data_IF_809857414429
#
_entry.id   IF_809857414429
#
_cell.length_a   1.000
_cell.length_b   1.000
_cell.length_c   1.000
_cell.angle_alpha   90.00
_cell.angle_beta   90.00
_cell.angle_gamma   90.00
#
_symmetry.space_group_name_H-M   'P 1'
#
loop_
_entity.id
_entity.type
_entity.pdbx_description
1 polymer ?
#
# COMPACT_ATOMS: atom_id res chain seq x y z
N UNK A 1 10.51 19.14 -22.71
CA UNK A 1 10.44 20.60 -22.11
C UNK A 1 9.33 19.83 -21.71
N UNK A 2 10.23 19.69 -19.62
CA UNK A 2 8.83 18.93 -18.92
C UNK A 2 7.83 19.92 -18.08
N UNK A 3 7.70 21.15 -17.82
CA UNK A 3 7.15 21.97 -17.50
C UNK A 3 5.66 22.07 -17.81
N UNK A 4 4.72 22.04 -17.11
CA UNK A 4 3.47 22.02 -17.23
C UNK A 4 2.87 23.90 -16.97
N UNK A 5 2.09 24.46 -17.79
CA UNK A 5 2.37 25.95 -17.96
C UNK A 5 1.32 25.73 -16.09
N UNK A 6 2.02 26.66 -15.57
CA UNK A 6 1.49 26.94 -14.15
C UNK A 6 0.20 27.67 -14.08
N UNK A 7 -0.17 28.24 -15.32
CA UNK A 7 -1.40 29.39 -15.30
C UNK A 7 -2.37 28.74 -16.24
N UNK A 8 -1.92 27.37 -17.29
CA UNK A 8 -2.52 27.02 -18.24
C UNK A 8 -3.72 26.50 -18.28
N UNK A 9 -4.19 25.95 -16.75
CA UNK A 9 -5.18 25.60 -16.30
C UNK A 9 -6.13 26.05 -15.33
N UNK A 10 -5.80 27.30 -15.53
CA UNK A 10 -6.94 28.18 -14.05
C UNK A 10 -8.28 28.34 -14.83
N UNK A 11 -8.85 28.30 -15.92
CA UNK A 11 -9.90 28.63 -16.83
C UNK A 11 -10.33 27.35 -17.06
N UNK A 12 -9.76 25.75 -16.55
CA UNK A 12 -10.81 24.59 -16.98
C UNK A 12 -11.96 24.18 -16.04
N UNK A 13 -12.47 25.09 -15.89
CA UNK A 13 -13.24 24.93 -14.70
C UNK A 13 -14.48 23.74 -15.07
N UNK A 14 -14.70 22.95 -15.79
CA UNK A 14 -14.90 22.08 -16.00
C UNK A 14 -14.43 20.76 -16.28
N UNK A 15 -13.22 20.54 -16.44
CA UNK A 15 -12.02 19.73 -16.52
C UNK A 15 -12.85 18.69 -15.40
N UNK A 16 -12.98 17.62 -15.53
CA UNK A 16 -12.89 16.20 -14.64
C UNK A 16 -11.75 15.49 -14.64
N UNK A 17 -11.32 15.11 -15.70
CA UNK A 17 -9.98 14.03 -16.31
C UNK A 17 -8.67 14.93 -16.82
N UNK A 18 -8.04 14.44 -16.24
CA UNK A 18 -6.38 15.04 -16.95
C UNK A 18 -5.72 13.87 -16.91
N UNK A 19 -5.39 13.54 -18.26
CA UNK A 19 -4.27 12.43 -18.21
C UNK A 19 -3.11 13.24 -18.48
N UNK A 20 -1.77 12.35 -17.69
CA UNK A 20 -0.40 13.21 -17.81
C UNK A 20 0.37 12.07 -17.90
N UNK A 21 -0.30 11.06 -18.30
CA UNK A 21 0.78 9.59 -18.16
C UNK A 21 1.95 9.64 -19.33
N UNK A 22 2.96 9.11 -19.59
CA UNK A 22 3.62 8.77 -20.84
C UNK A 22 4.74 10.58 -20.79
N UNK A 23 4.43 11.48 -19.83
CA UNK A 23 5.50 12.51 -19.93
C UNK A 23 6.87 12.41 -19.42
N UNK A 24 7.76 13.51 -19.42
CA UNK A 24 9.08 13.97 -19.05
C UNK A 24 8.85 15.07 -17.58
N UNK A 25 7.05 14.79 -16.73
CA UNK A 25 7.67 15.68 -15.65
C UNK A 25 8.52 14.96 -14.93
N UNK A 26 9.16 16.10 -14.04
CA UNK A 26 10.18 16.06 -13.05
C UNK A 26 10.19 16.28 -11.41
N UNK A 27 9.20 17.39 -11.84
CA UNK A 27 8.58 18.24 -10.49
C UNK A 27 7.28 18.57 -10.74
N UNK A 28 6.33 18.25 -9.82
CA UNK A 28 5.11 19.34 -9.42
C UNK A 28 5.58 20.62 -7.82
N UNK A 29 4.60 21.62 -9.02
CA UNK A 29 4.53 22.75 -7.68
C UNK A 29 3.64 23.28 -7.11
N UNK A 30 3.53 23.73 -5.92
CA UNK A 30 2.77 23.91 -5.26
C UNK A 30 1.77 25.27 -6.43
N UNK A 31 0.97 24.81 -6.27
CA UNK A 31 -0.62 25.89 -6.97
C UNK A 31 -0.52 25.78 -9.11
N UNK A 32 0.22 24.29 -9.15
CA UNK A 32 0.34 23.69 -10.32
C UNK A 32 -0.99 24.19 -11.19
N UNK A 33 -2.11 23.33 -10.21
CA UNK A 33 -3.59 22.96 -10.50
C UNK A 33 -4.51 23.74 -10.00
N UNK A 34 -4.14 25.21 -9.83
CA UNK A 34 -5.24 26.15 -9.54
C UNK A 34 -5.87 26.60 -10.19
N UNK A 35 -7.10 26.36 -9.65
CA UNK A 35 -8.20 26.58 -10.88
C UNK A 35 -9.26 25.16 -11.61
N UNK A 36 -8.81 23.83 -11.07
CA UNK A 36 -9.10 22.64 -11.37
C UNK A 36 -10.04 21.86 -10.26
N UNK A 37 -10.86 22.74 -9.69
CA UNK A 37 -11.75 22.42 -8.24
C UNK A 37 -12.45 21.15 -8.70
N UNK A 38 -12.71 20.95 -10.13
CA UNK A 38 -13.92 19.87 -10.14
C UNK A 38 -13.17 18.92 -11.24
N UNK A 39 -12.22 18.69 -11.00
CA UNK A 39 -11.19 17.61 -11.22
C UNK A 39 -11.04 16.44 -10.78
N UNK A 40 -11.63 15.04 -10.81
CA UNK A 40 -12.10 13.77 -10.47
C UNK A 40 -11.09 13.37 -10.75
N UNK A 41 -10.26 13.01 -11.75
CA UNK A 41 -9.11 11.92 -11.89
C UNK A 41 -7.83 12.53 -12.57
N UNK A 42 -6.75 12.55 -12.06
CA UNK A 42 -5.09 12.97 -12.49
C UNK A 42 -4.74 11.56 -12.63
N UNK A 43 -4.50 11.44 -14.21
CA UNK A 43 -3.21 10.62 -14.35
C UNK A 43 -1.72 11.19 -14.65
N UNK A 44 -0.30 10.97 -13.91
CA UNK A 44 0.57 10.75 -14.14
C UNK A 44 1.54 10.06 -14.17
N UNK A 45 1.20 9.02 -14.81
CA UNK A 45 1.81 7.66 -14.68
C UNK A 45 3.38 7.73 -15.60
N UNK A 46 4.05 6.87 -15.59
CA UNK A 46 5.45 6.72 -16.80
C UNK A 46 6.05 8.24 -17.20
N UNK A 47 5.79 8.71 -15.94
CA UNK A 47 6.86 10.32 -15.74
C UNK A 47 8.27 10.23 -15.05
N UNK A 48 8.80 11.54 -14.35
CA UNK A 48 9.92 11.62 -14.12
C UNK A 48 10.34 12.41 -12.59
N UNK A 49 8.95 11.74 -12.17
CA UNK A 49 8.61 12.67 -10.90
C UNK A 49 9.49 12.05 -9.45
N UNK A 50 10.44 12.60 -8.52
CA UNK A 50 11.18 12.24 -7.35
C UNK A 50 10.96 12.44 -6.59
N UNK A 51 9.82 13.30 -6.35
CA UNK A 51 9.54 13.92 -5.15
C UNK A 51 8.35 14.44 -4.65
N UNK A 52 7.73 14.14 -4.21
CA UNK A 52 5.73 14.53 -3.73
C UNK A 52 6.01 16.02 -2.88
N UNK A 53 6.11 17.18 -3.14
CA UNK A 53 6.35 18.29 -2.18
C UNK A 53 5.07 18.92 -1.80
N UNK A 54 4.79 19.71 -0.52
CA UNK A 54 3.89 19.90 0.53
C UNK A 54 3.06 20.52 -0.54
N UNK A 55 1.80 20.12 -0.48
CA UNK A 55 0.30 20.57 -0.98
C UNK A 55 0.32 20.43 -2.40
N UNK A 56 1.28 19.75 -2.92
CA UNK A 56 0.79 19.03 -4.12
C UNK A 56 -0.13 19.35 -5.56
N UNK A 57 -1.21 18.66 -4.22
CA UNK A 57 -2.42 18.88 -4.81
C UNK A 57 -3.88 19.63 -4.49
N UNK A 58 -3.46 20.71 -3.28
CA UNK A 58 -4.13 20.96 -2.61
C UNK A 58 -5.61 21.67 -3.73
N UNK A 59 -5.24 22.07 -4.48
CA UNK A 59 -6.70 22.68 -5.17
C UNK A 59 -7.54 21.50 -5.61
N UNK A 60 -7.33 20.64 -5.82
CA UNK A 60 -8.20 19.72 -6.40
C UNK A 60 -8.73 18.87 -5.45
N UNK A 61 -9.82 19.77 -4.99
CA UNK A 61 -10.73 19.41 -4.10
C UNK A 61 -11.80 18.14 -4.18
N UNK A 62 -12.30 18.52 -5.53
CA UNK A 62 -12.74 16.99 -5.87
C UNK A 62 -12.23 15.61 -6.41
N UNK A 63 -10.95 15.60 -6.05
CA UNK A 63 -10.27 14.48 -7.12
C UNK A 63 -10.68 13.12 -6.43
N UNK A 64 -11.02 12.06 -7.09
CA UNK A 64 -11.60 10.99 -6.63
C UNK A 64 -10.54 9.84 -6.82
N UNK A 65 -9.22 10.07 -7.91
CA UNK A 65 -8.35 9.12 -8.30
C UNK A 65 -7.21 9.91 -9.02
N UNK A 66 -6.05 9.42 -7.93
CA UNK A 66 -4.86 9.53 -8.37
C UNK A 66 -3.82 9.04 -8.70
N UNK A 67 -3.67 8.61 -10.21
CA UNK A 67 -2.22 7.87 -10.25
C UNK A 67 -1.23 8.47 -10.73
N UNK A 68 0.45 8.15 -9.59
CA UNK A 68 1.66 8.51 -9.36
C UNK A 68 2.02 7.22 -9.98
N UNK A 69 1.45 6.23 -10.64
CA UNK A 69 2.29 5.10 -10.62
C UNK A 69 3.63 5.11 -11.76
N UNK A 70 4.79 4.50 -11.61
CA UNK A 70 5.64 3.65 -12.75
C UNK A 70 6.42 5.39 -12.88
N UNK A 71 6.64 6.26 -11.40
CA UNK A 71 7.88 7.39 -11.55
C UNK A 71 8.38 6.84 -10.67
N UNK A 72 9.89 8.01 -9.99
CA UNK A 72 10.79 7.76 -9.31
C UNK A 72 10.85 8.43 -7.64
N UNK A 73 9.87 8.32 -7.62
CA UNK A 73 9.36 9.08 -6.39
C UNK A 73 10.08 8.36 -5.22
N UNK A 74 11.19 9.10 -4.44
CA UNK A 74 11.58 8.75 -3.26
C UNK A 74 11.29 9.12 -2.20
N UNK A 75 10.45 10.14 -2.61
CA UNK A 75 10.41 11.14 -0.85
C UNK A 75 8.82 11.48 -0.85
N UNK A 76 7.80 11.23 0.05
CA UNK A 76 6.94 12.55 0.00
C UNK A 76 6.65 13.20 1.39
N UNK A 77 6.10 14.38 0.80
CA UNK A 77 5.74 15.51 2.45
C UNK A 77 4.86 15.11 3.07
N UNK A 78 4.64 14.65 3.93
CA UNK A 78 3.85 14.60 4.95
C UNK A 78 2.40 15.42 4.93
N UNK A 79 2.69 17.06 4.10
CA UNK A 79 1.78 17.57 3.38
C UNK A 79 1.35 17.78 2.14
N UNK A 80 1.74 16.61 1.60
CA UNK A 80 1.46 16.36 -0.16
C UNK A 80 0.57 16.24 -0.25
N UNK A 81 -0.72 15.46 0.13
CA UNK A 81 -2.14 15.10 0.34
C UNK A 81 -3.17 16.02 0.55
N UNK A 82 -2.65 17.00 1.57
CA UNK A 82 -3.40 17.89 2.10
C UNK A 82 -4.86 18.46 1.30
N UNK A 83 -5.89 18.69 1.82
CA UNK A 83 -7.03 18.77 0.85
C UNK A 83 -7.78 18.10 -0.16
N UNK A 84 -7.46 16.89 0.06
CA UNK A 84 -8.03 15.91 -0.69
C UNK A 84 -8.50 14.93 -0.02
N UNK A 85 -9.75 15.47 0.55
CA UNK A 85 -10.52 14.79 1.58
C UNK A 85 -11.43 14.06 0.97
N UNK A 86 -11.87 13.98 -0.26
CA UNK A 86 -12.55 13.24 -1.10
C UNK A 86 -11.90 12.31 -2.21
N UNK A 87 -10.71 11.95 -1.95
CA UNK A 87 -10.29 10.87 -2.55
C UNK A 87 -10.22 9.61 -2.23
N UNK A 88 -10.67 8.65 -3.49
CA UNK A 88 -11.11 7.20 -3.39
C UNK A 88 -9.90 6.13 -3.51
N UNK A 89 -9.00 6.59 -4.62
CA UNK A 89 -7.88 5.83 -4.84
C UNK A 89 -6.62 6.28 -5.34
N UNK A 90 -5.79 5.63 -4.38
CA UNK A 90 -4.18 6.54 -4.60
C UNK A 90 -3.30 5.32 -4.97
N UNK A 91 -2.88 5.38 -6.47
CA UNK A 91 -1.76 4.46 -7.15
C UNK A 91 -0.40 5.15 -7.08
N UNK A 92 0.52 4.56 -5.82
CA UNK A 92 2.01 5.06 -6.10
C UNK A 92 2.33 3.35 -6.33
N UNK A 93 2.49 2.98 -7.30
CA UNK A 93 3.14 1.72 -8.11
C UNK A 93 4.28 1.87 -8.43
N UNK A 94 5.11 0.96 -8.45
CA UNK A 94 6.51 1.01 -9.25
C UNK A 94 7.10 2.24 -8.88
N UNK A 95 7.39 2.90 -7.61
CA UNK A 95 8.22 4.02 -7.03
C UNK A 95 9.73 3.70 -6.65
N UNK A 96 10.09 4.71 -5.83
CA UNK A 96 11.62 4.00 -4.97
C UNK A 96 11.60 4.75 -3.40
N UNK A 97 9.74 4.24 -3.33
CA UNK A 97 9.65 5.02 -1.77
C UNK A 97 10.34 3.73 -0.70
N UNK A 98 11.43 4.14 0.17
CA UNK A 98 12.19 3.49 1.35
C UNK A 98 11.02 3.59 2.77
N UNK A 99 10.54 4.41 2.56
CA UNK A 99 10.29 4.93 3.92
C UNK A 99 8.67 6.06 3.81
N UNK A 100 7.96 5.79 4.43
CA UNK A 100 6.76 6.63 4.52
C UNK A 100 6.41 7.26 5.82
N UNK A 101 6.46 8.52 5.60
CA UNK A 101 6.53 9.24 7.12
C UNK A 101 4.70 9.32 7.88
N UNK A 102 5.22 8.74 9.42
CA UNK A 102 3.62 8.97 9.82
C UNK A 102 3.23 9.97 9.81
N UNK A 103 1.39 9.87 9.41
CA UNK A 103 0.66 10.69 9.10
C UNK A 103 0.67 11.46 7.77
N UNK A 104 1.51 11.06 7.12
CA UNK A 104 1.56 11.45 5.11
C UNK A 104 0.43 10.69 4.44
N UNK A 105 -0.35 10.18 4.98
CA UNK A 105 -2.09 9.88 4.70
C UNK A 105 -3.28 9.97 5.24
N UNK A 106 -2.59 11.23 6.51
CA UNK A 106 -3.56 11.30 7.54
C UNK A 106 -4.92 12.44 6.80
N UNK A 107 -4.84 13.46 5.71
CA UNK A 107 -5.49 13.99 5.06
C UNK A 107 -6.95 13.02 4.33
N UNK A 108 -6.57 12.04 3.85
CA UNK A 108 -6.86 10.61 2.98
C UNK A 108 -8.28 10.30 3.41
N UNK A 109 -9.08 10.86 4.33
CA UNK A 109 -9.90 10.47 5.24
C UNK A 109 -11.18 9.30 4.21
N UNK A 110 -11.21 10.10 2.73
CA UNK A 110 -12.27 9.24 2.07
C UNK A 110 -11.73 7.72 1.27
N UNK A 111 -10.50 7.89 1.54
CA UNK A 111 -9.20 6.53 0.66
C UNK A 111 -10.11 5.16 0.62
N UNK A 112 -10.39 4.06 -0.04
CA UNK A 112 -10.81 3.13 -0.10
C UNK A 112 -10.05 2.15 -0.63
N UNK A 113 -8.65 2.47 -1.47
CA UNK A 113 -7.51 1.93 -2.14
C UNK A 113 -6.51 2.58 -2.11
N UNK A 114 -5.53 1.79 -1.65
CA UNK A 114 -4.29 2.20 -1.51
C UNK A 114 -3.48 1.43 -2.16
N UNK A 115 -2.25 1.40 -3.40
CA UNK A 115 -1.39 0.87 -4.11
C UNK A 115 0.03 1.38 -3.31
N UNK A 116 0.91 0.52 -2.90
CA UNK A 116 2.22 0.84 -3.10
C UNK A 116 2.90 -0.44 -3.26
N UNK A 117 2.64 -0.62 -4.21
CA UNK A 117 3.08 -2.52 -4.70
C UNK A 117 4.37 -2.03 -5.52
N UNK A 118 5.85 -2.59 -5.69
CA UNK A 118 7.14 -2.52 -6.12
C UNK A 118 7.83 -1.00 -5.68
N UNK A 119 7.79 -0.76 -4.87
CA UNK A 119 8.30 0.08 -3.87
C UNK A 119 9.71 -0.67 -3.01
N UNK A 120 10.31 -0.01 -2.52
CA UNK A 120 11.62 -0.50 -1.45
C UNK A 120 10.91 -0.21 -0.26
N UNK A 121 9.90 -0.29 0.21
CA UNK A 121 9.75 -0.08 1.83
C UNK A 121 10.09 -1.00 2.37
N UNK A 122 10.91 -0.78 4.13
CA UNK A 122 11.00 -1.69 4.54
C UNK A 122 10.77 -1.92 5.71
N UNK A 123 9.83 -0.78 6.05
CA UNK A 123 8.51 -1.10 7.51
C UNK A 123 7.74 -0.53 6.69
N UNK A 124 6.34 -1.08 7.46
CA UNK A 124 4.58 -0.57 7.83
C UNK A 124 4.61 -0.97 9.17
N UNK A 125 3.74 0.61 10.10
CA UNK A 125 4.15 1.03 10.89
C UNK A 125 1.98 1.25 10.94
N UNK A 126 1.20 1.05 12.24
CA UNK A 126 0.11 2.07 12.13
C UNK A 126 -0.16 3.56 12.51
N UNK A 127 1.13 3.91 12.56
CA UNK A 127 1.39 5.32 12.34
C UNK A 127 1.19 5.92 10.73
N UNK A 128 1.56 4.70 9.73
CA UNK A 128 1.98 4.89 8.67
C UNK A 128 0.68 5.09 7.65
N UNK A 129 -0.09 4.60 8.39
CA UNK A 129 -1.61 4.29 8.01
C UNK A 129 -2.43 5.00 8.93
N UNK A 130 -2.29 6.03 9.79
CA UNK A 130 -2.99 6.74 10.62
C UNK A 130 -4.17 7.96 9.10
N UNK A 131 -5.01 7.76 9.73
CA UNK A 131 -5.86 8.15 8.92
C UNK A 131 -6.83 7.74 8.21
N UNK A 132 -6.59 6.52 8.14
CA UNK A 132 -6.87 5.83 6.20
C UNK A 132 -8.18 4.93 7.18
N UNK A 133 -9.15 5.31 7.72
CA UNK A 133 -10.80 4.89 8.64
C UNK A 133 -11.48 4.27 7.73
N UNK A 134 -11.24 4.37 6.32
CA UNK A 134 -12.25 3.94 4.99
C UNK A 134 -11.50 2.80 4.40
N UNK A 135 -10.46 2.85 4.43
CA UNK A 135 -9.85 1.90 3.48
C UNK A 135 -9.90 0.35 3.60
N UNK A 136 -10.30 -0.12 2.37
CA UNK A 136 -10.86 -1.67 2.06
C UNK A 136 -9.90 -2.20 1.52
N UNK A 137 -8.30 -2.06 0.56
CA UNK A 137 -7.81 -2.60 -0.28
C UNK A 137 -6.47 -1.80 -0.03
N UNK A 138 -5.22 -2.23 0.99
CA UNK A 138 -3.96 -1.86 0.73
C UNK A 138 -3.33 -3.28 0.14
N UNK A 139 -2.79 -2.38 -1.02
CA UNK A 139 -1.69 -3.70 -1.53
C UNK A 139 -0.11 -2.52 -1.13
N UNK A 140 0.49 -3.57 -1.09
CA UNK A 140 2.33 -3.43 -0.36
C UNK A 140 2.70 -4.64 -1.01
N UNK A 141 2.71 -5.33 -2.31
CA UNK A 141 3.26 -6.30 -2.26
C UNK A 141 4.95 -5.71 -3.55
N UNK A 142 5.75 -6.82 -3.04
CA UNK A 142 7.27 -6.74 -4.12
C UNK A 142 8.14 -5.61 -3.49
N UNK A 143 7.98 -5.62 -2.00
CA UNK A 143 8.69 -4.54 -0.76
C UNK A 143 9.54 -5.27 -0.06
N UNK A 144 10.09 -4.40 0.62
CA UNK A 144 11.15 -5.13 1.50
C UNK A 144 10.91 -5.22 2.47
N UNK A 145 9.79 -5.37 3.14
CA UNK A 145 8.93 -5.36 4.86
C UNK A 145 9.27 -6.89 5.17
N UNK A 146 10.17 -7.01 6.50
CA UNK A 146 10.68 -8.37 7.29
C UNK A 146 9.69 -8.74 8.34
N UNK A 147 8.89 -7.30 9.05
CA UNK A 147 8.36 -7.71 9.65
C UNK A 147 6.92 -7.11 9.88
N UNK A 148 6.05 -7.59 10.64
CA UNK A 148 4.62 -6.30 10.92
C UNK A 148 4.71 -5.94 12.68
N UNK A 149 4.44 -5.20 13.09
CA UNK A 149 3.45 -4.84 14.04
C UNK A 149 2.56 -5.49 14.62
N UNK A 150 1.97 -5.95 15.56
CA UNK A 150 0.40 -6.62 15.68
C UNK A 150 -0.88 -5.78 16.09
N UNK A 151 -0.11 -4.43 15.97
CA UNK A 151 -1.45 -3.17 15.81
C UNK A 151 -1.09 -2.44 14.85
N UNK A 152 -0.29 -3.09 13.33
CA UNK A 152 -0.07 -2.46 11.80
C UNK A 152 -1.73 -1.99 11.21
N UNK A 153 -2.35 -2.72 11.39
CA UNK A 153 -4.30 -2.34 10.93
C UNK A 153 -4.94 -1.43 11.77
N UNK A 154 -4.28 -1.28 12.82
CA UNK A 154 -5.40 -0.44 14.13
C UNK A 154 -5.95 0.42 13.89
N UNK A 155 -6.00 1.40 12.61
CA UNK A 155 -6.11 2.62 11.68
C UNK A 155 -6.90 2.31 11.08
N UNK A 156 -7.25 1.05 10.25
CA UNK A 156 -7.84 0.71 9.00
C UNK A 156 -9.10 -0.84 9.36
N UNK A 157 -10.26 -0.68 10.03
CA UNK A 157 -10.82 -1.06 10.39
C UNK A 157 -11.79 -1.87 9.39
N UNK A 158 -11.70 -1.06 8.44
CA UNK A 158 -12.53 -1.36 7.14
C UNK A 158 -11.22 -2.59 5.90
N UNK A 159 -10.59 -2.36 6.00
CA UNK A 159 -9.82 -3.57 5.64
C UNK A 159 -10.37 -4.72 4.89
N UNK A 160 -10.46 -5.51 3.85
CA UNK A 160 -10.95 -6.25 3.29
C UNK A 160 -10.09 -6.92 2.24
N UNK A 161 -9.15 -6.30 1.55
CA UNK A 161 -7.99 -6.92 0.86
C UNK A 161 -6.48 -6.43 1.37
N UNK A 162 -5.42 -7.58 1.81
CA UNK A 162 -4.56 -6.85 1.72
C UNK A 162 -3.36 -7.73 0.87
N UNK A 163 -2.52 -7.11 0.17
CA UNK A 163 -1.31 -7.79 -0.41
C UNK A 163 0.46 -7.49 0.23
N UNK A 164 0.63 -8.42 0.43
CA UNK A 164 2.10 -8.61 1.34
C UNK A 164 2.74 -9.55 0.38
N UNK A 165 2.17 -9.98 -0.68
CA UNK A 165 3.21 -11.04 -1.13
C UNK A 165 4.44 -10.40 -2.03
N UNK A 166 5.70 -11.14 -1.92
CA UNK A 166 6.65 -10.47 -2.48
C UNK A 166 6.88 -9.88 -1.37
N UNK A 167 7.15 -9.83 -0.06
CA UNK A 167 8.22 -9.37 0.61
C UNK A 167 9.22 -10.08 1.21
N UNK A 168 9.85 -9.36 2.77
CA UNK A 168 10.60 -10.45 3.48
C UNK A 168 10.23 -10.88 4.45
N UNK A 169 8.53 -11.36 4.78
CA UNK A 169 7.88 -11.59 5.86
C UNK A 169 8.78 -12.94 6.29
N UNK A 170 9.36 -13.62 7.35
CA UNK A 170 9.44 -14.65 7.95
C UNK A 170 8.29 -15.45 9.03
N UNK A 171 7.51 -14.24 9.66
CA UNK A 171 6.71 -14.54 9.97
C UNK A 171 5.75 -13.39 10.15
N UNK A 172 4.28 -13.40 10.68
CA UNK A 172 2.92 -12.56 10.93
C UNK A 172 1.93 -13.71 11.78
N UNK A 173 1.76 -12.88 13.04
CA UNK A 173 0.62 -12.84 13.70
C UNK A 173 -0.52 -13.23 13.23
N UNK A 174 -1.21 -14.66 13.27
CA UNK A 174 -2.10 -14.89 12.75
C UNK A 174 -3.67 -14.55 13.54
N UNK A 175 -3.00 -14.00 14.55
CA UNK A 175 -4.15 -13.38 15.72
C UNK A 175 -4.91 -12.37 15.59
N UNK A 176 -3.51 -11.39 14.85
CA UNK A 176 -4.15 -10.21 14.53
C UNK A 176 -4.65 -10.36 12.93
N UNK A 177 -4.66 -11.04 12.39
CA UNK A 177 -5.50 -11.40 11.33
C UNK A 177 -6.96 -11.98 11.72
N UNK A 178 -6.89 -12.68 12.62
CA UNK A 178 -8.12 -13.28 12.71
C UNK A 178 -9.00 -12.23 13.48
N UNK A 179 -8.61 -10.78 13.92
CA UNK A 179 -9.30 -9.88 15.19
C UNK A 179 -10.15 -9.15 13.57
N UNK A 180 -9.39 -8.84 12.41
CA UNK A 180 -9.88 -7.82 11.28
C UNK A 180 -11.39 -8.95 10.71
N UNK A 181 -12.24 -8.84 11.18
CA UNK A 181 -13.46 -9.41 11.34
C UNK A 181 -13.83 -9.16 10.20
N UNK A 182 -13.88 -7.97 8.90
CA UNK A 182 -13.93 -7.53 7.70
C UNK A 182 -13.12 -8.12 6.69
N UNK A 183 -12.12 -8.81 6.94
CA UNK A 183 -10.57 -9.52 5.86
C UNK A 183 -11.29 -10.54 5.29
N UNK A 184 -11.23 -10.44 3.79
CA UNK A 184 -11.93 -11.57 2.93
C UNK A 184 -10.82 -12.13 2.00
N UNK A 185 -9.86 -11.44 1.82
CA UNK A 185 -8.50 -11.98 1.30
C UNK A 185 -7.27 -11.40 1.62
N UNK A 186 -6.10 -12.57 1.98
CA UNK A 186 -4.79 -11.78 2.29
C UNK A 186 -3.65 -12.27 1.54
N UNK A 187 -3.10 -11.81 0.67
CA UNK A 187 -1.91 -12.79 -0.30
C UNK A 187 -0.59 -12.37 0.60
N UNK A 188 -0.04 -13.98 1.02
CA UNK A 188 1.39 -13.53 1.83
C UNK A 188 2.44 -14.55 1.13
N UNK A 189 2.03 -15.07 0.06
CA UNK A 189 3.10 -15.62 -0.91
C UNK A 189 3.75 -14.75 -0.99
N UNK A 190 5.46 -15.87 -1.97
CA UNK A 190 6.84 -14.90 -2.28
C UNK A 190 7.19 -14.01 -1.12
N UNK A 191 7.01 -15.36 0.16
CA UNK A 191 7.60 -14.51 1.39
C UNK A 191 8.80 -15.46 1.92
N UNK A 192 9.98 -15.45 2.77
CA UNK A 192 10.72 -16.03 3.34
C UNK A 192 10.20 -17.22 4.30
N UNK A 193 9.25 -17.38 4.46
CA UNK A 193 8.44 -18.02 5.43
C UNK A 193 9.53 -19.02 6.38
N UNK A 194 9.44 -18.63 7.80
CA UNK A 194 10.59 -19.89 8.60
C UNK A 194 9.21 -20.58 9.33
N UNK A 195 9.17 -21.77 9.21
CA UNK A 195 8.27 -22.52 9.88
C UNK A 195 8.74 -23.26 10.63
N UNK A 196 9.03 -22.03 11.67
CA UNK A 196 9.19 -22.44 12.97
C UNK A 196 8.07 -22.00 13.87
N UNK A 197 8.20 -22.15 15.61
CA UNK A 197 6.99 -21.56 16.11
C UNK A 197 6.29 -20.20 16.21
N UNK A 198 7.17 -19.35 15.52
CA UNK A 198 6.96 -18.25 15.18
C UNK A 198 6.17 -18.03 13.93
N UNK A 199 5.62 -18.88 12.97
CA UNK A 199 4.38 -18.87 12.50
C UNK A 199 3.42 -19.91 13.29
N UNK A 200 3.28 -19.78 14.44
CA UNK A 200 2.18 -20.49 14.92
C UNK A 200 0.68 -20.06 14.99
N UNK A 201 0.55 -19.11 15.03
CA UNK A 201 -1.11 -18.44 14.65
C UNK A 201 -0.96 -18.26 13.50
N UNK A 202 -0.31 -17.72 12.15
CA UNK A 202 -0.38 -18.25 11.08
C UNK A 202 -1.19 -19.42 10.98
N UNK A 203 -0.64 -20.43 11.33
CA UNK A 203 -1.24 -21.89 10.70
C UNK A 203 -2.40 -22.19 11.44
N UNK A 204 -2.76 -21.74 12.60
CA UNK A 204 -4.33 -21.33 13.27
C UNK A 204 -4.79 -20.89 12.40
N UNK A 205 -4.65 -19.26 11.78
CA UNK A 205 -5.37 -18.46 11.31
C UNK A 205 -5.69 -19.50 9.73
N UNK A 206 -4.73 -19.61 9.27
CA UNK A 206 -5.05 -20.62 8.29
C UNK A 206 -6.16 -22.37 8.21
N UNK A 207 -5.53 -22.47 9.29
CA UNK A 207 -6.63 -23.93 9.43
C UNK A 207 -8.25 -23.57 9.16
N UNK A 208 -8.23 -21.84 10.28
CA UNK A 208 -10.10 -22.14 10.39
C UNK A 208 -10.66 -21.72 9.51
N UNK A 209 -9.84 -21.04 8.03
CA UNK A 209 -10.23 -20.45 6.78
C UNK A 209 -10.89 -21.25 6.02
N UNK A 210 -11.99 -21.84 5.84
CA UNK A 210 -12.66 -22.71 5.61
C UNK A 210 -12.03 -22.75 3.78
N UNK A 211 -11.86 -23.34 3.42
CA UNK A 211 -12.11 -24.25 1.84
C UNK A 211 -12.32 -23.28 0.33
N UNK A 212 -11.40 -22.35 0.64
CA UNK A 212 -11.18 -22.29 -1.41
C UNK A 212 -9.94 -21.48 -1.01
N UNK A 213 -9.08 -21.89 -1.32
CA UNK A 213 -7.69 -22.10 -1.22
C UNK A 213 -6.61 -21.66 -2.24
N UNK A 214 -7.37 -20.52 -3.06
CA UNK A 214 -6.43 -20.54 -3.89
C UNK A 214 -5.19 -19.20 -3.81
N UNK A 215 -4.89 -18.32 -2.93
CA UNK A 215 -4.30 -17.84 -2.50
C UNK A 215 -3.01 -18.38 -1.91
N UNK A 216 -3.84 -19.29 -0.74
CA UNK A 216 -2.72 -19.72 0.30
C UNK A 216 -2.08 -21.38 -0.16
N UNK A 217 -2.75 -21.78 -1.07
CA UNK A 217 -1.97 -22.83 -1.84
C UNK A 217 -0.55 -22.69 -2.30
N UNK A 218 0.03 -21.30 -2.47
CA UNK A 218 0.79 -20.79 -3.11
C UNK A 218 1.89 -20.52 -1.87
N UNK A 219 1.39 -20.73 -0.11
CA UNK A 219 2.31 -20.25 1.15
C UNK A 219 3.42 -21.55 1.27
N UNK A 220 4.88 -21.29 1.13
CA UNK A 220 5.39 -22.33 1.21
C UNK A 220 6.41 -22.14 2.28
N UNK A 221 7.01 -22.67 3.11
CA UNK A 221 8.18 -22.51 3.87
C UNK A 221 9.30 -22.36 2.87
N UNK A 222 10.24 -21.73 3.42
CA UNK A 222 11.33 -21.16 3.13
C UNK A 222 12.50 -22.03 3.46
N UNK A 223 12.77 -22.43 5.29
CA UNK A 223 13.68 -22.23 6.02
C UNK A 223 12.46 -23.16 7.46
N UNK A 224 12.96 -24.00 8.27
CA UNK A 224 14.51 -24.68 8.52
C UNK A 224 14.49 -25.54 6.81
N UNK A 225 15.23 -26.43 7.03
CA UNK A 225 15.35 -27.19 5.14
C UNK A 225 14.74 -28.31 5.63
N UNK A 226 14.02 -29.14 6.61
CA UNK A 226 13.05 -29.65 6.47
C UNK A 226 11.98 -29.34 6.27
N UNK A 227 11.49 -28.14 6.37
CA UNK A 227 10.38 -27.73 6.10
C UNK A 227 10.53 -27.24 4.41
N UNK A 228 11.33 -26.98 3.90
CA UNK A 228 11.94 -26.41 2.84
C UNK A 228 10.60 -26.76 1.17
N UNK A 229 10.12 -25.94 0.93
CA UNK A 229 8.94 -26.05 -0.28
C UNK A 229 7.49 -26.36 0.57
N UNK A 230 7.42 -27.13 1.35
CA UNK A 230 6.46 -27.63 2.28
C UNK A 230 5.49 -26.57 2.21
N UNK A 231 3.90 -26.83 1.76
CA UNK A 231 2.66 -25.90 1.84
C UNK A 231 2.50 -25.91 3.49
N UNK A 232 2.49 -24.46 3.46
CA UNK A 232 1.73 -24.12 5.10
C UNK A 232 0.43 -24.45 5.66
N UNK A 233 -0.43 -24.33 4.52
CA UNK A 233 -1.66 -25.27 5.07
C UNK A 233 -1.70 -26.51 5.43
N UNK A 234 -0.19 -27.25 5.23
CA UNK A 234 -0.68 -28.58 5.19
C UNK A 234 0.54 -29.05 7.02
N UNK A 235 0.93 -27.87 7.64
CA UNK A 235 1.46 -28.01 8.63
C UNK A 235 0.65 -27.51 9.86
N UNK A 236 1.06 -28.30 11.14
CA UNK A 236 0.42 -28.57 12.13
C UNK A 236 1.09 -28.14 13.60
N UNK A 237 0.75 -27.35 14.93
CA UNK A 237 1.25 -26.77 15.17
C UNK A 237 2.21 -27.58 16.08
N UNK A 238 2.12 -28.87 16.42
CA UNK A 238 3.25 -29.51 16.96
C UNK A 238 4.18 -30.09 16.58
N UNK A 239 4.43 -30.06 15.22
CA UNK A 239 5.13 -30.27 13.67
C UNK A 239 6.27 -29.62 13.97
N UNK A 240 5.73 -28.04 14.23
CA UNK A 240 6.87 -27.08 14.06
C UNK A 240 8.13 -26.77 15.20
N UNK A 241 8.93 -26.72 14.88
CA UNK A 241 10.08 -26.38 15.58
C UNK A 241 10.68 -25.51 16.33
N UNK A 242 10.38 -25.31 17.96
CA UNK A 242 10.63 -24.25 19.08
C UNK A 242 11.59 -24.85 19.40
N UNK A 243 13.17 -23.85 19.10
CA UNK A 243 14.29 -23.96 20.67
C UNK A 243 13.53 -23.41 21.38
N UNK A 244 13.91 -24.18 22.86
CA UNK A 244 13.94 -23.68 23.90
C UNK A 244 14.73 -23.18 24.00
#
# INVERSE_FOLDING_TARGET
MSKLPVKGFKDLLNLRFLMLGQNQIDSLKPNMFIGMRNLSELDLPLNTLTALPPNAFQPLIALKVLDLSLNRIQSISPKAFVGLDELLFLNLDNNKLKNIQAGTFGPLIALEMLVLDNNLLSTLTADTLQGLSNLQELYVRKNEIESLPADVFRHTPKLTHVGLSGNRLHAIDGNMLANMQGLKEVFLHDNPWKCDCSINSLVHYIAQMRANHSPLQRLRCTSPEEFRDRPIYQLKSDELPCRA
#
